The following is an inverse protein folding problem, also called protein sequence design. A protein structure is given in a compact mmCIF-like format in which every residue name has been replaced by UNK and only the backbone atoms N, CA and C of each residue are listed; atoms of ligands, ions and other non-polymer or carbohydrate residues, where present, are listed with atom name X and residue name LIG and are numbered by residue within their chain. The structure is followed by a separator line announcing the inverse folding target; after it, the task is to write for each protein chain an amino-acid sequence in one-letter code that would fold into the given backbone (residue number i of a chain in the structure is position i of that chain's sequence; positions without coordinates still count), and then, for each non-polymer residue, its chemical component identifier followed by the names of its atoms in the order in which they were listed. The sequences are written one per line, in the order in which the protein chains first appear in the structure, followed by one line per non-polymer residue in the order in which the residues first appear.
data_IF_829488148318
#
_entry.id   IF_829488148318
#
_cell.length_a   1.000
_cell.length_b   1.000
_cell.length_c   1.000
_cell.angle_alpha   90.00
_cell.angle_beta   90.00
_cell.angle_gamma   90.00
#
_symmetry.space_group_name_H-M   'P 1'
#
loop_
_entity.id
_entity.type
_entity.pdbx_description
1 polymer ?
#
# COMPACT_ATOMS: atom_id res chain seq x y z
N UNK A 1 -55.33 -30.02 -2.43
CA UNK A 1 -54.47 -29.42 -2.80
C UNK A 1 -53.29 -29.11 -2.64
N UNK A 2 -52.29 -28.87 -2.68
CA UNK A 2 -51.39 -28.81 -2.09
C UNK A 2 -50.16 -27.41 -2.88
N UNK A 3 -49.60 -27.04 -2.05
CA UNK A 3 -48.62 -26.02 -1.90
C UNK A 3 -47.38 -26.27 -1.89
N UNK A 4 -46.20 -26.42 -2.29
CA UNK A 4 -44.95 -26.59 -2.51
C UNK A 4 -44.16 -25.26 -2.40
N UNK A 5 -43.03 -25.16 -1.51
CA UNK A 5 -42.27 -23.83 -1.29
C UNK A 5 -40.59 -24.33 -1.40
N UNK A 6 -39.95 -24.18 -1.84
CA UNK A 6 -38.57 -24.38 -1.67
C UNK A 6 -37.79 -23.33 -0.26
N UNK A 7 -37.38 -24.19 0.22
CA UNK A 7 -36.87 -24.14 1.59
C UNK A 7 -35.77 -22.57 1.57
N UNK A 8 -34.84 -22.45 0.29
CA UNK A 8 -34.32 -21.68 -0.33
C UNK A 8 -34.88 -20.11 -0.05
N UNK A 9 -36.17 -20.22 -0.44
CA UNK A 9 -37.06 -18.93 -0.35
C UNK A 9 -37.40 -18.36 0.46
N UNK A 10 -37.68 -19.28 1.74
CA UNK A 10 -38.05 -19.28 3.17
C UNK A 10 -36.88 -19.13 4.25
N UNK A 11 -35.27 -19.12 3.74
CA UNK A 11 -33.93 -18.45 3.70
C UNK A 11 -32.90 -19.99 4.80
N UNK A 12 -33.73 -20.98 3.96
CA UNK A 12 -33.22 -22.17 3.98
C UNK A 12 -33.14 -23.31 5.96
N UNK A 13 -33.94 -22.16 6.76
CA UNK A 13 -33.24 -22.53 8.04
C UNK A 13 -35.08 -22.72 8.99
N UNK A 14 -35.87 -22.71 8.14
CA UNK A 14 -37.36 -22.80 8.86
C UNK A 14 -37.93 -23.89 8.53
N UNK A 15 -38.89 -24.50 9.63
CA UNK A 15 -39.38 -25.74 9.45
C UNK A 15 -40.84 -26.08 8.72
N UNK A 16 -41.36 -26.63 8.64
CA UNK A 16 -42.69 -27.33 8.16
C UNK A 16 -43.77 -26.54 9.05
N UNK A 17 -43.79 -26.62 10.06
CA UNK A 17 -44.74 -26.03 11.34
C UNK A 17 -44.47 -24.40 11.23
N UNK A 18 -43.45 -24.02 10.95
CA UNK A 18 -43.62 -22.46 10.82
C UNK A 18 -44.19 -21.85 9.64
N UNK A 19 -44.65 -22.53 9.18
CA UNK A 19 -46.07 -22.40 7.99
C UNK A 19 -47.00 -23.12 8.33
N UNK A 20 -48.33 -22.10 7.80
CA UNK A 20 -50.00 -22.49 8.10
C UNK A 20 -50.43 -21.56 7.13
N UNK A 21 -52.02 -22.27 6.72
CA UNK A 21 -52.78 -21.89 6.22
C UNK A 21 -53.36 -20.73 7.32
N UNK A 22 -53.32 -19.33 6.19
CA UNK A 22 -54.38 -18.45 6.64
C UNK A 22 -55.92 -18.51 7.61
N UNK A 23 -56.37 -18.74 8.60
CA UNK A 23 -57.23 -18.85 9.31
C UNK A 23 -57.59 -20.03 9.82
N UNK A 24 -56.18 -20.87 10.00
CA UNK A 24 -56.05 -22.64 10.31
C UNK A 24 -54.93 -22.78 10.89
N UNK A 25 -53.91 -22.77 12.35
CA UNK A 25 -52.80 -23.08 12.51
C UNK A 25 -52.57 -24.25 12.87
N UNK A 26 -53.45 -25.20 12.59
CA UNK A 26 -53.06 -26.72 12.62
C UNK A 26 -53.05 -26.82 11.16
N UNK A 27 -53.23 -26.09 10.34
CA UNK A 27 -53.07 -26.78 8.66
C UNK A 27 -51.48 -26.41 8.43
N UNK A 28 -50.55 -26.73 8.93
CA UNK A 28 -48.96 -26.85 8.80
C UNK A 28 -48.29 -27.74 7.75
N UNK A 29 -47.57 -26.86 7.25
CA UNK A 29 -46.08 -27.61 6.31
C UNK A 29 -45.58 -28.55 7.02
N UNK A 30 -45.27 -29.72 6.19
CA UNK A 30 -44.10 -30.73 6.23
C UNK A 30 -42.91 -30.41 5.34
N UNK A 31 -41.23 -30.45 5.70
CA UNK A 31 -40.78 -30.73 5.28
C UNK A 31 -40.33 -32.27 4.77
N UNK A 32 -39.93 -31.69 3.36
CA UNK A 32 -39.36 -33.21 2.53
C UNK A 32 -37.85 -33.15 2.95
N UNK A 33 -37.39 -34.12 3.80
CA UNK A 33 -35.58 -34.63 3.43
C UNK A 33 -35.19 -33.94 2.42
N UNK A 34 -35.86 -35.13 1.61
CA UNK A 34 -35.15 -35.04 0.33
C UNK A 34 -35.28 -34.50 -0.55
N UNK A 35 -35.84 -33.17 -0.75
CA UNK A 35 -36.24 -32.23 -2.17
C UNK A 35 -36.25 -30.96 -1.41
N UNK A 36 -35.60 -30.79 -0.40
CA UNK A 36 -35.59 -29.07 0.29
C UNK A 36 -36.59 -28.39 0.21
N UNK A 37 -38.00 -28.74 0.06
CA UNK A 37 -39.12 -27.98 0.16
C UNK A 37 -40.03 -28.08 1.61
N UNK A 38 -40.68 -26.92 1.87
CA UNK A 38 -41.92 -26.90 2.53
C UNK A 38 -43.56 -27.65 1.61
N UNK A 39 -43.96 -28.72 1.90
CA UNK A 39 -45.51 -28.82 1.41
C UNK A 39 -46.24 -29.28 2.36
N UNK A 40 -47.57 -27.58 2.05
CA UNK A 40 -48.92 -28.12 2.67
C UNK A 40 -49.71 -28.46 2.05
N UNK A 41 -50.31 -29.71 2.59
CA UNK A 41 -51.60 -30.13 1.87
C UNK A 41 -52.86 -29.98 2.43
N UNK A 42 -54.04 -29.79 2.01
CA UNK A 42 -55.09 -29.54 2.57
C UNK A 42 -56.34 -30.18 1.44
N UNK A 43 -57.28 -30.63 2.04
CA UNK A 43 -58.75 -30.72 1.28
C UNK A 43 -59.52 -29.72 0.26
N UNK A 44 -60.27 -29.13 -0.34
CA UNK A 44 -60.47 -28.57 -0.83
C UNK A 44 -61.85 -27.62 0.21
N UNK A 45 -62.36 -28.22 0.98
CA UNK A 45 -63.24 -27.61 1.92
C UNK A 45 -62.61 -27.05 3.31
N UNK A 46 -61.50 -27.91 3.39
CA UNK A 46 -60.70 -27.74 5.27
C UNK A 46 -59.96 -26.33 5.19
N UNK A 47 -59.35 -26.36 6.57
CA UNK A 47 -58.46 -25.61 6.56
C UNK A 47 -58.62 -23.84 6.24
N UNK A 48 -60.08 -23.54 6.33
CA UNK A 48 -60.66 -22.34 5.66
C UNK A 48 -60.35 -22.23 4.55
N UNK A 49 -60.38 -22.42 3.26
CA UNK A 49 -60.04 -22.47 2.50
C UNK A 49 -61.18 -21.53 1.53
N UNK A 50 -60.90 -20.40 1.21
CA UNK A 50 -62.12 -19.34 0.54
C UNK A 50 -62.88 -20.05 -0.63
N UNK A 51 -63.71 -20.40 -1.29
CA UNK A 51 -64.57 -20.50 -2.24
C UNK A 51 -65.46 -19.59 -2.80
N UNK A 52 -64.81 -19.57 -4.11
CA UNK A 52 -65.55 -18.81 -5.25
C UNK A 52 -65.99 -19.68 -6.17
N UNK A 53 -67.45 -18.85 -6.88
CA UNK A 53 -68.02 -20.05 -7.69
C UNK A 53 -68.71 -18.97 -9.35
N UNK A 54 -67.93 -19.26 -10.10
CA UNK A 54 -68.72 -18.59 -11.51
C UNK A 54 -69.41 -20.12 -12.14
N UNK A 55 -70.07 -19.27 -13.90
CA UNK A 55 -70.63 -20.06 -14.52
C UNK A 55 -69.54 -21.29 -14.80
N UNK A 56 -68.24 -21.58 -15.20
CA UNK A 56 -67.74 -22.19 -15.76
C UNK A 56 -66.49 -22.77 -14.49
N UNK A 57 -66.39 -22.05 -13.96
CA UNK A 57 -65.34 -22.84 -12.75
C UNK A 57 -65.50 -22.36 -11.03
N UNK A 58 -65.17 -23.20 -10.66
CA UNK A 58 -65.35 -23.36 -8.75
C UNK A 58 -63.52 -23.31 -8.57
N UNK A 59 -63.41 -22.05 -7.63
CA UNK A 59 -62.22 -21.68 -7.52
C UNK A 59 -61.72 -21.48 -5.65
N UNK A 60 -61.14 -22.57 -5.49
CA UNK A 60 -60.90 -22.52 -3.94
C UNK A 60 -59.34 -21.68 -3.93
N UNK A 61 -59.00 -20.97 -2.81
CA UNK A 61 -58.02 -20.32 -2.74
C UNK A 61 -57.48 -20.22 -1.21
N UNK A 62 -56.44 -19.93 -0.69
CA UNK A 62 -55.67 -19.93 0.82
C UNK A 62 -54.47 -19.31 0.53
N UNK A 63 -54.32 -18.50 1.67
CA UNK A 63 -52.26 -18.03 1.78
C UNK A 63 -51.46 -18.79 2.49
N UNK A 64 -50.69 -19.30 2.26
CA UNK A 64 -49.51 -19.49 3.03
C UNK A 64 -49.46 -18.37 3.91
N UNK A 65 -48.89 -18.58 5.36
CA UNK A 65 -47.72 -17.21 6.21
C UNK A 65 -47.50 -18.08 7.29
N UNK A 66 -46.37 -17.34 7.57
CA UNK A 66 -45.23 -17.44 8.64
C UNK A 66 -46.21 -17.70 10.22
N UNK A 67 -46.11 -18.39 10.94
CA UNK A 67 -46.84 -18.50 12.80
C UNK A 67 -46.34 -17.68 13.05
N UNK A 68 -47.00 -16.55 13.55
CA UNK A 68 -46.53 -15.55 14.52
C UNK A 68 -45.87 -16.28 15.99
N UNK A 69 -44.88 -15.43 16.59
CA UNK A 69 -44.37 -15.87 17.23
C UNK A 69 -44.97 -15.32 18.43
N UNK A 70 -45.30 -16.14 19.74
CA UNK A 70 -46.33 -15.88 21.19
C UNK A 70 -44.69 -14.60 21.80
N UNK A 71 -43.72 -14.22 21.73
CA UNK A 71 -42.63 -13.65 21.95
C UNK A 71 -42.79 -12.28 21.31
N UNK A 72 -42.11 -11.26 21.86
CA UNK A 72 -41.57 -9.90 21.17
C UNK A 72 -40.56 -9.76 20.49
N UNK A 73 -39.99 -11.14 20.50
CA UNK A 73 -38.67 -11.13 18.91
C UNK A 73 -39.09 -12.55 18.21
N UNK A 74 -39.23 -12.45 17.15
CA UNK A 74 -39.19 -13.35 16.22
C UNK A 74 -38.12 -13.69 15.48
N UNK A 75 -37.25 -15.00 14.92
CA UNK A 75 -36.24 -14.84 13.70
C UNK A 75 -36.87 -15.69 12.65
N UNK A 76 -38.31 -16.03 12.77
CA UNK A 76 -38.69 -16.12 11.52
C UNK A 76 -38.74 -15.00 10.43
N UNK A 77 -38.34 -15.67 8.92
CA UNK A 77 -38.73 -15.02 7.76
C UNK A 77 -40.47 -14.94 7.81
N UNK A 78 -40.82 -13.29 7.98
CA UNK A 78 -42.46 -12.96 7.36
C UNK A 78 -42.39 -13.64 5.95
N UNK A 79 -43.54 -14.74 5.71
CA UNK A 79 -43.80 -15.72 4.45
C UNK A 79 -45.47 -15.50 4.12
N UNK A 80 -45.79 -14.76 2.96
CA UNK A 80 -46.96 -14.75 2.43
C UNK A 80 -47.27 -14.99 1.39
N UNK A 81 -47.64 -16.32 1.07
CA UNK A 81 -47.76 -16.87 -0.94
C UNK A 81 -49.06 -17.36 -0.70
N UNK A 82 -50.15 -16.72 -1.60
CA UNK A 82 -51.68 -16.45 -1.95
C UNK A 82 -51.30 -17.42 -2.93
N UNK A 83 -52.63 -18.35 -2.75
CA UNK A 83 -52.68 -19.52 -3.79
C UNK A 83 -54.18 -19.71 -3.92
N UNK A 84 -54.45 -19.95 -5.67
CA UNK A 84 -55.92 -20.42 -5.69
C UNK A 84 -55.85 -21.73 -6.72
N UNK A 85 -56.33 -22.53 -6.91
CA UNK A 85 -57.18 -23.70 -7.74
C UNK A 85 -58.16 -23.34 -8.01
N UNK A 86 -58.01 -23.84 -9.53
CA UNK A 86 -59.49 -23.11 -10.46
C UNK A 86 -59.98 -24.58 -11.12
N UNK A 87 -61.36 -25.04 -10.85
CA UNK A 87 -61.52 -26.39 -10.73
C UNK A 87 -62.91 -26.19 -12.49
N UNK A 88 -62.50 -26.55 -13.79
CA UNK A 88 -63.50 -26.52 -14.44
C UNK A 88 -64.76 -27.45 -13.91
N UNK A 89 -66.13 -27.31 -14.10
CA UNK A 89 -67.43 -27.69 -13.67
C UNK A 89 -67.85 -29.04 -14.19
N UNK A 90 -67.13 -28.81 -15.66
CA UNK A 90 -67.73 -29.80 -16.52
C UNK A 90 -66.43 -31.36 -16.66
N UNK A 91 -65.52 -31.34 -16.00
CA UNK A 91 -64.56 -32.02 -15.69
C UNK A 91 -64.40 -33.01 -14.84
N UNK A 92 -64.28 -34.13 -14.61
CA UNK A 92 -64.01 -34.81 -14.09
C UNK A 92 -62.24 -34.50 -13.04
N UNK A 93 -62.63 -34.00 -11.84
CA UNK A 93 -60.81 -33.42 -11.51
C UNK A 93 -60.41 -34.74 -10.37
N UNK A 94 -58.99 -34.70 -10.95
CA UNK A 94 -58.12 -35.43 -10.56
C UNK A 94 -57.08 -34.38 -9.30
N UNK A 95 -56.36 -34.94 -8.18
CA UNK A 95 -55.24 -34.01 -7.45
C UNK A 95 -54.65 -33.18 -8.02
N UNK A 96 -54.66 -31.60 -8.62
CA UNK A 96 -54.26 -30.63 -8.89
C UNK A 96 -52.66 -30.38 -7.81
N UNK A 97 -51.75 -30.27 -8.32
CA UNK A 97 -50.61 -29.55 -7.20
C UNK A 97 -50.13 -28.34 -7.63
N UNK A 98 -50.38 -27.19 -6.97
CA UNK A 98 -49.32 -26.21 -7.19
C UNK A 98 -47.85 -26.04 -6.71
N UNK A 99 -47.44 -25.94 -7.63
CA UNK A 99 -45.65 -25.54 -7.56
C UNK A 99 -45.85 -24.11 -7.63
N UNK A 100 -45.02 -23.23 -6.53
CA UNK A 100 -45.05 -21.98 -6.57
C UNK A 100 -43.88 -21.75 -7.03
N UNK A 101 -44.34 -20.68 -8.63
CA UNK A 101 -43.42 -20.64 -10.02
C UNK A 101 -43.34 -19.37 -9.72
N UNK A 102 -44.32 -18.57 -9.35
CA UNK A 102 -44.46 -17.02 -10.01
C UNK A 102 -44.97 -16.41 -8.54
N UNK A 103 -43.70 -15.84 -8.02
CA UNK A 103 -43.61 -15.21 -6.31
C UNK A 103 -43.27 -13.48 -6.01
N UNK A 104 -43.77 -12.67 -5.79
CA UNK A 104 -42.95 -11.76 -5.68
C UNK A 104 -42.57 -11.81 -3.91
N UNK A 105 -41.44 -11.71 -3.54
CA UNK A 105 -41.16 -11.88 -2.16
C UNK A 105 -41.16 -10.17 -1.50
N UNK A 106 -41.92 -10.21 -1.17
CA UNK A 106 -41.94 -8.64 -0.51
C UNK A 106 -40.87 -8.09 0.33
N UNK A 107 -39.90 -8.68 0.15
CA UNK A 107 -38.46 -9.15 1.26
C UNK A 107 -37.55 -7.93 0.50
N UNK A 108 -36.96 -6.65 1.04
CA UNK A 108 -35.88 -5.79 0.24
C UNK A 108 -34.79 -6.45 1.53
N UNK A 109 -33.92 -7.39 0.88
CA UNK A 109 -32.59 -8.21 2.11
C UNK A 109 -31.48 -7.35 1.74
N UNK A 110 -31.63 -6.25 3.41
CA UNK A 110 -30.83 -5.42 3.60
C UNK A 110 -29.45 -6.09 4.33
N UNK A 111 -28.53 -6.34 3.20
CA UNK A 111 -27.33 -6.81 3.42
C UNK A 111 -26.64 -5.40 4.14
N UNK A 112 -25.53 -5.46 4.62
CA UNK A 112 -24.68 -4.38 4.68
C UNK A 112 -23.55 -4.95 4.48
N UNK A 113 -22.73 -4.57 3.24
CA UNK A 113 -21.32 -4.86 3.21
C UNK A 113 -20.44 -3.49 3.38
N UNK A 114 -19.09 -3.83 3.79
CA UNK A 114 -18.22 -2.55 3.85
C UNK A 114 -16.77 -2.98 3.06
N UNK A 115 -16.20 -1.67 2.48
CA UNK A 115 -15.44 -2.02 1.64
C UNK A 115 -13.89 -2.45 2.07
N UNK A 116 -13.46 -2.99 1.70
CA UNK A 116 -11.89 -3.33 1.80
C UNK A 116 -11.10 -1.97 1.36
N UNK A 117 -10.25 -1.66 2.11
CA UNK A 117 -9.58 -0.25 2.07
C UNK A 117 -7.76 -0.74 1.93
N UNK A 118 -7.20 -0.23 1.15
CA UNK A 118 -5.27 -0.69 0.90
C UNK A 118 -5.03 0.64 1.32
N UNK A 119 -3.71 0.81 1.89
CA UNK A 119 -2.67 1.46 1.82
C UNK A 119 -1.30 1.04 1.97
N UNK A 120 -0.77 1.33 0.88
CA UNK A 120 0.65 0.57 -0.43
C UNK A 120 1.56 1.44 -0.17
N UNK A 121 2.90 1.10 0.24
CA UNK A 121 4.15 1.98 -0.48
C UNK A 121 4.92 1.26 -1.71
N UNK A 122 4.66 1.84 -2.13
CA UNK A 122 5.16 1.47 -4.03
C UNK A 122 7.45 1.83 -3.71
N UNK A 123 7.75 0.96 -4.79
CA UNK A 123 9.04 1.21 -4.97
C UNK A 123 9.66 2.57 -5.75
N UNK A 124 8.50 2.96 -6.90
CA UNK A 124 8.74 4.27 -7.15
C UNK A 124 8.10 4.61 -8.34
N UNK A 125 7.63 5.88 -8.87
CA UNK A 125 6.27 6.92 -9.02
C UNK A 125 5.53 6.42 -9.89
N UNK A 126 5.93 4.82 -10.42
CA UNK A 126 4.83 4.17 -11.90
C UNK A 126 3.57 3.51 -10.31
N UNK A 127 3.73 3.71 -9.35
CA UNK A 127 2.45 3.13 -8.42
C UNK A 127 2.33 1.42 -9.34
N UNK A 128 3.59 0.48 -9.71
CA UNK A 128 3.13 -0.49 -9.69
C UNK A 128 3.69 -1.49 -8.79
N UNK A 129 4.63 -1.76 -8.45
CA UNK A 129 5.74 -2.65 -7.45
C UNK A 129 5.52 -2.31 -6.20
N UNK A 130 4.46 -2.68 -5.18
CA UNK A 130 4.92 -2.50 -3.68
C UNK A 130 5.63 -3.44 -2.79
N UNK A 131 5.83 -2.39 -1.75
CA UNK A 131 6.52 -3.59 -0.93
C UNK A 131 5.65 -4.86 -0.32
N UNK A 132 6.41 -5.54 -0.27
CA UNK A 132 5.21 -7.20 0.72
C UNK A 132 5.68 -6.67 2.37
N UNK A 133 4.41 -7.21 2.93
CA UNK A 133 4.73 -7.34 4.56
C UNK A 133 5.76 -7.86 5.10
N UNK A 134 6.40 -8.35 4.03
CA UNK A 134 7.93 -9.27 4.61
C UNK A 134 9.06 -8.77 4.48
N UNK A 135 8.88 -7.51 3.89
CA UNK A 135 9.81 -6.40 3.44
C UNK A 135 10.11 -5.47 4.62
N UNK A 136 8.89 -4.98 5.52
CA UNK A 136 9.02 -4.55 6.43
C UNK A 136 9.90 -4.64 7.38
N UNK A 137 10.44 -3.81 8.74
CA UNK A 137 10.87 -2.19 8.05
C UNK A 137 11.36 -1.99 6.72
N UNK A 138 10.29 -1.16 5.77
CA UNK A 138 11.41 -0.06 4.79
C UNK A 138 12.46 0.64 4.74
N UNK A 139 13.40 0.52 4.53
CA UNK A 139 14.70 1.46 4.81
C UNK A 139 14.31 2.42 3.41
N UNK A 140 14.19 3.77 4.29
CA UNK A 140 14.25 5.13 3.22
C UNK A 140 15.59 6.06 3.81
N UNK A 141 16.11 6.79 3.18
CA UNK A 141 16.88 8.07 3.19
C UNK A 141 16.31 9.04 4.01
N UNK A 142 16.87 10.42 3.74
CA UNK A 142 15.97 11.48 4.34
C UNK A 142 16.29 12.06 3.00
N UNK A 143 15.07 13.38 3.17
CA UNK A 143 15.13 13.87 1.84
C UNK A 143 15.43 13.16 0.51
N UNK A 144 14.51 12.14 0.68
CA UNK A 144 14.14 11.20 -0.82
C UNK A 144 12.66 11.06 -0.95
N UNK A 145 12.07 11.25 -1.66
CA UNK A 145 10.79 11.28 -2.47
C UNK A 145 10.08 9.37 -1.91
N UNK A 146 9.16 9.31 -1.14
CA UNK A 146 8.57 8.02 -1.00
C UNK A 146 7.24 8.22 -1.66
N UNK A 147 6.69 7.25 -2.11
CA UNK A 147 5.89 6.41 -3.44
C UNK A 147 4.57 5.67 -2.51
N UNK A 148 3.28 6.23 -2.02
CA UNK A 148 2.49 5.89 -1.49
C UNK A 148 0.95 5.71 -1.89
N UNK A 149 0.25 4.90 -2.07
CA UNK A 149 -0.91 5.08 -2.86
C UNK A 149 -2.40 4.44 -1.75
N UNK A 150 -3.47 4.80 -1.73
CA UNK A 150 -4.68 4.22 -1.37
C UNK A 150 -5.44 3.61 -2.47
N UNK A 151 -5.95 2.18 -2.17
CA UNK A 151 -6.77 1.91 -2.78
C UNK A 151 -8.01 1.29 -2.51
N UNK A 152 -9.31 1.50 -3.18
CA UNK A 152 -10.29 0.40 -2.94
C UNK A 152 -10.49 -0.87 -3.93
N UNK A 153 -10.54 -1.95 -3.73
CA UNK A 153 -10.47 -2.64 -4.75
C UNK A 153 -12.32 -3.10 -4.44
N UNK A 154 -12.16 -3.07 -6.13
CA UNK A 154 -13.96 -3.24 -6.37
C UNK A 154 -14.46 -3.87 -7.52
N UNK A 155 -15.76 -4.08 -7.52
CA UNK A 155 -15.92 -4.52 -9.00
C UNK A 155 -17.28 -3.44 -9.10
N UNK A 156 -17.34 -2.55 -8.44
CA UNK A 156 -18.38 -1.07 -9.16
C UNK A 156 -17.08 0.14 -9.69
N UNK A 157 -17.39 0.17 -10.94
CA UNK A 157 -16.51 0.70 -12.11
C UNK A 157 -17.06 2.19 -11.55
N UNK A 158 -17.83 2.64 -10.74
CA UNK A 158 -17.90 3.96 -10.21
C UNK A 158 -17.98 4.65 -8.82
N UNK A 159 -17.20 3.98 -8.37
CA UNK A 159 -16.68 3.60 -7.17
C UNK A 159 -15.43 5.10 -6.89
N UNK A 160 -15.05 6.19 -6.41
CA UNK A 160 -14.65 7.13 -6.37
C UNK A 160 -13.59 7.26 -4.79
N UNK A 161 -12.47 7.35 -4.99
CA UNK A 161 -11.71 6.95 -3.40
C UNK A 161 -11.44 8.82 -3.44
N UNK A 162 -11.61 9.36 -1.92
CA UNK A 162 -10.54 10.59 -1.73
C UNK A 162 -9.61 10.20 0.00
N UNK A 163 -8.52 10.42 -0.11
CA UNK A 163 -7.38 10.51 0.72
C UNK A 163 -8.01 11.70 1.73
N UNK A 164 -8.75 12.43 2.98
CA UNK A 164 -9.49 13.02 3.44
C UNK A 164 -8.48 14.16 4.11
N UNK A 165 -7.35 12.87 5.15
CA UNK A 165 -6.38 13.27 6.07
C UNK A 165 -5.18 12.28 6.00
N UNK A 166 -3.71 12.61 5.83
CA UNK A 166 -2.84 11.69 6.61
C UNK A 166 -2.06 12.31 7.20
N UNK A 167 -1.82 11.85 8.41
CA UNK A 167 -0.88 12.16 9.20
C UNK A 167 0.53 11.06 9.79
N UNK A 168 1.31 11.46 10.04
CA UNK A 168 2.35 10.49 10.11
C UNK A 168 3.01 10.57 11.74
N UNK A 169 3.81 9.41 12.43
CA UNK A 169 3.53 9.42 13.91
C UNK A 169 5.06 8.60 13.92
N UNK A 170 5.55 8.44 15.16
CA UNK A 170 6.57 8.02 15.45
C UNK A 170 6.71 6.35 15.84
N UNK A 171 5.37 5.88 15.98
CA UNK A 171 5.07 4.83 16.43
C UNK A 171 4.12 4.33 15.83
N UNK A 172 3.33 2.96 15.95
CA UNK A 172 2.40 2.62 15.38
C UNK A 172 0.64 3.21 15.99
N UNK A 173 0.83 4.12 17.01
CA UNK A 173 0.04 4.77 17.58
C UNK A 173 -0.50 5.94 17.13
N UNK A 174 -1.81 5.81 16.34
CA UNK A 174 -2.41 7.32 16.22
C UNK A 174 -1.98 8.28 17.05
N UNK A 175 -2.28 8.10 18.36
CA UNK A 175 -2.44 9.08 19.46
C UNK A 175 -0.66 10.01 19.90
N UNK A 176 0.28 9.65 19.56
CA UNK A 176 1.29 9.96 19.38
C UNK A 176 1.67 10.91 18.65
N UNK A 177 2.98 11.99 19.02
CA UNK A 177 3.15 13.19 18.33
C UNK A 177 2.95 13.10 17.07
N UNK A 178 2.02 13.60 16.18
CA UNK A 178 1.53 13.65 14.54
C UNK A 178 2.28 14.78 13.69
N UNK A 179 2.77 14.25 13.10
CA UNK A 179 3.33 15.45 11.31
C UNK A 179 1.93 14.85 10.66
N UNK A 180 1.77 16.18 10.07
CA UNK A 180 0.30 16.36 8.99
C UNK A 180 1.13 16.48 8.00
N UNK A 181 0.79 15.42 6.65
CA UNK A 181 0.87 15.18 5.22
C UNK A 181 -0.22 16.07 4.38
N UNK A 182 -1.36 15.33 4.83
CA UNK A 182 -2.72 15.94 3.76
C UNK A 182 -4.22 16.04 5.15
N UNK A 183 -4.71 17.46 4.66
CA UNK A 183 -5.49 17.96 5.65
C UNK A 183 -6.70 18.21 4.73
N UNK A 184 -7.95 17.69 5.17
CA UNK A 184 -9.03 17.99 4.36
C UNK A 184 -9.21 17.94 3.08
N UNK A 185 -7.90 16.66 2.72
CA UNK A 185 -8.01 16.36 1.08
C UNK A 185 -7.20 17.26 0.28
N UNK A 186 -6.19 18.00 1.03
CA UNK A 186 -5.23 19.02 0.25
C UNK A 186 -3.81 18.86 1.11
N UNK A 187 -2.82 18.92 -0.19
CA UNK A 187 -1.39 18.66 0.41
C UNK A 187 -1.16 19.74 1.70
N UNK A 188 -0.38 19.74 3.03
CA UNK A 188 -0.16 20.10 3.94
C UNK A 188 1.24 21.05 3.74
N UNK A 189 1.81 20.13 3.08
CA UNK A 189 3.55 20.83 2.72
C UNK A 189 3.27 20.97 1.00
N UNK A 190 4.48 21.75 0.58
CA UNK A 190 4.46 22.39 -0.72
C UNK A 190 4.85 20.78 -1.78
N UNK A 191 5.89 20.11 -0.53
CA UNK A 191 6.86 18.63 -0.96
C UNK A 191 5.49 17.76 -1.61
N UNK A 192 4.40 17.66 -0.96
CA UNK A 192 3.01 16.87 -0.87
C UNK A 192 2.80 16.88 -2.48
N UNK A 193 2.87 15.74 -3.15
CA UNK A 193 2.26 16.08 -4.19
C UNK A 193 1.05 14.48 -4.27
N UNK A 194 -0.30 15.10 -4.90
CA UNK A 194 -1.98 14.18 -4.57
C UNK A 194 -1.53 13.82 -5.75
N UNK A 195 -2.17 12.73 -6.58
CA UNK A 195 -2.67 12.26 -7.98
C UNK A 195 -3.90 11.61 -7.52
N UNK A 196 -5.16 11.95 -7.94
CA UNK A 196 -6.56 11.38 -8.03
C UNK A 196 -6.76 10.84 -9.61
N UNK A 197 -6.23 10.89 -10.58
CA UNK A 197 -7.01 11.21 -11.57
C UNK A 197 -7.55 9.51 -11.99
N UNK A 198 -7.15 8.15 -11.22
CA UNK A 198 -7.56 7.21 -11.18
C UNK A 198 -8.61 7.00 -10.50
N UNK A 199 -9.84 6.28 -10.56
CA UNK A 199 -10.87 5.60 -10.03
C UNK A 199 -10.34 4.81 -9.13
N UNK A 200 -10.97 5.18 -7.77
CA UNK A 200 -10.54 3.99 -6.77
C UNK A 200 -9.13 4.34 -5.90
N UNK A 201 -8.15 4.85 -6.95
CA UNK A 201 -7.06 4.56 -6.52
C UNK A 201 -6.30 5.88 -6.35
N UNK A 202 -5.56 6.52 -5.33
CA UNK A 202 -5.11 7.64 -5.03
C UNK A 202 -3.89 7.69 -4.69
N UNK A 203 -3.03 7.98 -5.59
CA UNK A 203 -1.26 8.17 -5.09
C UNK A 203 -1.20 9.37 -4.64
N UNK A 204 0.08 9.18 -3.96
CA UNK A 204 1.02 10.26 -2.89
C UNK A 204 2.28 10.43 -2.40
N UNK A 205 2.79 11.53 -3.19
CA UNK A 205 4.46 11.47 -3.29
C UNK A 205 4.52 12.23 -2.12
N UNK A 206 5.84 12.10 -1.51
CA UNK A 206 6.22 12.61 -0.24
C UNK A 206 7.60 12.82 -0.32
N UNK A 207 8.39 13.82 0.27
CA UNK A 207 9.72 13.97 0.72
C UNK A 207 9.87 12.79 1.99
N UNK A 208 10.80 12.00 2.53
CA UNK A 208 11.16 11.53 3.53
C UNK A 208 11.75 12.46 4.88
N UNK A 209 10.79 12.23 6.26
CA UNK A 209 10.93 13.46 7.56
C UNK A 209 11.55 11.92 8.24
N UNK A 210 11.96 12.79 9.40
CA UNK A 210 12.16 12.04 10.91
C UNK A 210 11.57 12.74 11.71
N UNK A 211 10.89 12.09 12.74
CA UNK A 211 11.10 13.11 14.21
C UNK A 211 12.24 12.85 15.15
N UNK A 212 12.54 14.50 15.52
CA UNK A 212 13.58 14.84 16.41
C UNK A 212 13.73 14.25 17.46
N UNK A 213 14.81 13.44 17.42
CA UNK A 213 14.58 12.58 19.49
C UNK A 213 13.72 11.83 19.53
N UNK A 214 12.45 11.29 18.36
CA UNK A 214 11.55 10.43 18.68
C UNK A 214 12.01 8.71 17.88
N UNK A 215 13.31 8.97 17.71
CA UNK A 215 13.81 7.60 16.86
C UNK A 215 13.86 7.48 15.58
N UNK A 216 13.55 6.79 14.65
CA UNK A 216 13.88 6.67 13.52
C UNK A 216 13.36 5.68 12.39
N UNK A 217 12.08 5.91 13.11
CA UNK A 217 10.59 4.79 13.03
C UNK A 217 9.37 6.14 12.24
N UNK A 218 8.58 5.48 11.13
CA UNK A 218 7.55 6.67 10.87
C UNK A 218 6.42 5.85 10.70
N UNK A 219 5.33 5.91 11.23
CA UNK A 219 4.13 5.48 10.56
C UNK A 219 3.18 6.04 9.49
N UNK A 220 2.35 5.80 8.60
CA UNK A 220 1.80 6.56 7.56
C UNK A 220 0.15 6.36 8.31
N UNK A 221 -0.98 7.06 8.99
CA UNK A 221 -1.63 7.26 9.18
C UNK A 221 -2.97 8.06 7.61
N UNK A 222 -3.90 7.17 7.18
CA UNK A 222 -4.94 8.16 6.32
C UNK A 222 -6.24 7.49 6.86
N UNK A 223 -6.84 8.86 6.54
CA UNK A 223 -8.20 8.87 6.75
C UNK A 223 -9.13 8.95 5.26
N UNK A 224 -10.22 7.40 4.65
CA UNK A 224 -10.01 7.43 3.21
C UNK A 224 -11.58 7.16 3.37
N UNK A 225 -12.07 7.84 2.27
CA UNK A 225 -13.43 8.16 1.68
C UNK A 225 -13.96 7.45 0.67
N UNK A 226 -14.39 6.93 0.45
CA UNK A 226 -15.45 6.17 -0.91
C UNK A 226 -16.82 7.24 -1.03
N UNK A 227 -16.63 7.40 -2.04
CA UNK A 227 -17.85 8.51 -3.28
C UNK A 227 -18.13 7.78 -4.47
N UNK A 228 -19.26 7.88 -4.60
CA UNK A 228 -19.66 7.81 -6.19
C UNK A 228 -19.48 8.70 -7.14
N UNK A 229 -18.47 7.98 -8.26
CA UNK A 229 -17.80 9.15 -9.24
C UNK A 229 -19.61 9.80 -9.72
N UNK A 230 -19.17 10.83 -9.98
CA UNK A 230 -20.11 11.66 -10.46
C UNK A 230 -19.69 11.68 -11.74
N UNK A 231 -20.77 11.76 -12.92
CA UNK A 231 -20.20 12.23 -14.13
C UNK A 231 -21.32 14.09 -14.18
N UNK A 232 -20.50 14.84 -14.08
CA UNK A 232 -20.96 16.01 -14.03
C UNK A 232 -20.62 17.40 -13.23
N UNK A 233 -21.25 18.84 -13.62
CA UNK A 233 -20.68 19.61 -12.93
C UNK A 233 -21.14 19.69 -11.26
N UNK A 234 -21.70 18.38 -11.12
CA UNK A 234 -21.67 18.45 -9.09
C UNK A 234 -20.23 18.25 -8.96
N UNK A 235 -20.07 19.10 -7.63
CA UNK A 235 -18.79 19.19 -6.70
C UNK A 235 -19.49 17.39 -6.34
N UNK A 236 -18.36 16.77 -6.48
CA UNK A 236 -18.28 15.16 -6.18
C UNK A 236 -17.67 15.43 -4.39
N UNK A 237 -18.33 14.67 -3.62
CA UNK A 237 -18.05 14.78 -2.63
C UNK A 237 -16.61 14.21 -2.46
N UNK A 238 -15.86 13.44 -3.26
CA UNK A 238 -14.34 13.22 -3.36
C UNK A 238 -13.60 14.33 -3.41
N UNK A 239 -13.97 15.38 -4.15
CA UNK A 239 -13.35 17.01 -4.46
C UNK A 239 -13.07 17.26 -3.40
N UNK A 240 -11.94 17.69 -2.80
CA UNK A 240 -11.45 18.62 -1.45
C UNK A 240 -11.87 20.10 -2.03
N UNK A 241 -11.54 20.54 -3.80
CA UNK A 241 -12.08 22.04 -3.64
C UNK A 241 -10.80 22.83 -3.04
N UNK A 242 -9.55 22.17 -3.23
CA UNK A 242 -7.84 23.04 -2.85
C UNK A 242 -8.21 24.39 -3.52
N UNK A 243 -8.10 25.40 -2.95
CA UNK A 243 -7.83 26.67 -3.08
C UNK A 243 -6.70 26.71 -2.18
N UNK A 244 -5.48 26.89 -3.48
CA UNK A 244 -4.19 27.73 -3.42
C UNK A 244 -4.11 29.18 -2.52
N UNK A 245 -2.77 29.06 -2.13
CA UNK A 245 -2.97 30.35 -0.82
C UNK A 245 -2.87 31.89 -1.38
N UNK A 246 -3.26 32.05 -2.58
CA UNK A 246 -3.14 33.03 -2.84
C UNK A 246 -5.07 33.50 -3.36
N UNK A 247 -5.12 34.19 -2.52
CA UNK A 247 -6.28 35.41 -2.38
C UNK A 247 -7.68 35.19 -3.34
N UNK A 248 -8.47 34.24 -2.78
CA UNK A 248 -10.01 34.85 -2.51
C UNK A 248 -10.45 34.21 -1.66
N UNK A 249 -11.33 35.30 -0.47
CA UNK A 249 -12.09 34.95 0.68
C UNK A 249 -13.39 34.12 -0.13
N UNK A 250 -13.70 33.00 -0.65
CA UNK A 250 -14.60 32.42 -0.33
C UNK A 250 -15.57 32.05 0.03
N UNK A 251 -16.93 32.18 0.18
CA UNK A 251 -17.77 31.94 0.98
C UNK A 251 -17.58 30.53 1.99
N UNK A 252 -18.04 30.70 3.31
CA UNK A 252 -18.57 29.35 4.16
C UNK A 252 -20.03 29.10 3.76
N UNK A 253 -19.83 28.01 2.64
CA UNK A 253 -20.61 27.26 2.74
C UNK A 253 -20.67 26.28 3.51
N UNK A 254 -21.47 26.74 5.02
CA UNK A 254 -22.07 26.14 5.97
C UNK A 254 -22.79 24.66 5.57
N UNK A 255 -22.21 24.21 4.28
CA UNK A 255 -22.98 23.00 4.13
C UNK A 255 -22.82 22.05 5.72
N UNK A 256 -23.67 21.83 6.40
CA UNK A 256 -23.30 20.45 7.60
C UNK A 256 -23.15 19.57 6.88
N UNK A 257 -21.66 19.06 6.92
CA UNK A 257 -21.07 18.02 5.81
C UNK A 257 -21.52 16.87 7.02
N UNK A 258 -23.03 16.21 6.76
CA UNK A 258 -23.19 15.09 7.33
C UNK A 258 -21.68 14.14 7.10
N UNK A 259 -21.44 13.46 8.53
CA UNK A 259 -19.98 13.75 9.56
C UNK A 259 -19.97 12.24 8.32
N UNK A 260 -19.74 12.08 7.29
CA UNK A 260 -19.33 11.02 6.05
C UNK A 260 -18.25 9.97 6.51
N UNK A 261 -18.55 8.92 6.86
CA UNK A 261 -17.77 7.80 8.01
C UNK A 261 -16.38 7.45 7.13
N UNK A 262 -15.23 8.05 7.62
CA UNK A 262 -14.24 7.39 6.94
C UNK A 262 -13.65 6.43 7.79
N UNK A 263 -12.86 6.08 6.93
CA UNK A 263 -12.01 4.87 7.29
C UNK A 263 -10.21 4.83 7.65
N UNK A 264 -9.74 4.73 8.98
CA UNK A 264 -8.62 4.82 9.22
C UNK A 264 -7.62 3.90 9.35
N UNK A 265 -7.16 4.02 8.30
CA UNK A 265 -5.70 2.74 7.68
C UNK A 265 -4.09 2.96 8.38
N UNK A 266 -3.47 2.64 8.79
CA UNK A 266 -2.15 2.75 9.05
C UNK A 266 -1.22 1.71 8.20
N UNK A 267 -0.16 2.21 8.09
CA UNK A 267 0.77 1.44 6.62
C UNK A 267 2.29 2.10 7.74
N UNK A 268 3.20 0.75 7.90
CA UNK A 268 4.75 1.02 8.33
C UNK A 268 5.18 -0.05 9.51
N UNK A 269 6.27 0.00 9.97
CA UNK A 269 7.21 1.11 9.99
C UNK A 269 7.95 1.33 8.97
N UNK A 270 8.28 2.73 8.62
CA UNK A 270 9.22 3.12 7.83
C UNK A 270 10.44 3.10 8.23
N UNK A 271 12.00 2.63 8.39
CA UNK A 271 13.06 2.95 8.52
C UNK A 271 14.16 3.41 7.90
N UNK A 272 14.15 5.03 8.92
CA UNK A 272 14.84 6.41 8.44
C UNK A 272 16.51 6.29 8.12
N UNK A 273 17.12 6.03 7.39
CA UNK A 273 18.56 6.32 7.51
C UNK A 273 19.30 7.63 7.20
N UNK A 274 20.16 8.12 8.04
CA UNK A 274 20.58 9.24 8.37
C UNK A 274 21.59 9.36 6.60
N UNK A 275 21.33 10.07 5.69
CA UNK A 275 21.66 10.11 4.22
C UNK A 275 23.45 10.78 4.95
N UNK A 276 24.56 9.71 4.14
CA UNK A 276 25.29 9.71 4.57
C UNK A 276 26.41 11.11 3.72
N UNK A 277 25.53 11.83 2.73
CA UNK A 277 26.33 12.71 1.85
C UNK A 277 26.10 13.94 2.92
N UNK A 278 26.14 14.20 4.08
CA UNK A 278 26.06 15.85 4.95
C UNK A 278 26.98 15.24 6.11
N UNK A 279 28.59 15.61 6.01
CA UNK A 279 28.99 15.83 6.71
C UNK A 279 29.58 15.03 8.11
N UNK A 280 30.35 14.63 8.88
CA UNK A 280 30.81 13.60 10.05
C UNK A 280 30.39 13.96 10.93
N UNK A 281 30.11 13.61 11.90
CA UNK A 281 30.22 14.19 13.34
C UNK A 281 31.15 14.86 14.42
N UNK A 282 30.62 16.16 14.83
CA UNK A 282 31.47 17.00 15.47
C UNK A 282 32.59 16.29 16.31
N UNK A 283 32.36 14.87 16.46
CA UNK A 283 33.50 14.36 17.56
C UNK A 283 34.46 14.10 16.46
N UNK A 284 34.73 13.96 15.03
CA UNK A 284 35.72 14.13 14.37
C UNK A 284 36.92 15.05 14.70
N UNK A 285 36.14 16.26 14.76
CA UNK A 285 37.29 17.68 14.93
C UNK A 285 38.38 17.56 16.08
N UNK A 286 37.89 16.51 17.50
CA UNK A 286 38.58 16.26 18.82
C UNK A 286 39.54 15.64 19.13
N UNK A 287 39.54 14.36 18.25
CA UNK A 287 40.39 13.17 18.67
C UNK A 287 41.42 13.34 17.66
N UNK A 288 42.05 13.98 17.33
CA UNK A 288 43.63 14.29 16.63
C UNK A 288 44.75 14.60 17.67
N UNK A 289 44.44 13.08 18.19
CA UNK A 289 46.19 12.86 18.80
C UNK A 289 46.44 11.36 18.90
N UNK A 290 47.12 11.58 18.31
CA UNK A 290 47.97 9.75 17.90
C UNK A 290 47.94 9.12 16.71
N UNK A 291 48.95 8.87 15.82
CA UNK A 291 49.49 7.98 15.09
C UNK A 291 48.55 7.40 13.77
N UNK A 292 48.69 8.28 12.49
CA UNK A 292 48.77 7.77 10.97
C UNK A 292 49.57 6.90 10.74
N UNK A 293 48.97 5.19 11.19
CA UNK A 293 48.97 3.83 10.34
C UNK A 293 48.54 4.46 8.68
N UNK A 294 50.22 4.49 8.24
CA UNK A 294 50.05 4.79 6.71
C UNK A 294 49.73 3.69 5.68
N UNK A 295 48.77 3.70 5.23
CA UNK A 295 49.06 2.46 4.19
C UNK A 295 49.28 3.35 2.93
N UNK A 296 50.09 3.18 2.54
CA UNK A 296 50.61 3.82 0.82
C UNK A 296 49.75 2.65 0.39
N UNK A 297 48.72 2.99 -1.06
CA UNK A 297 48.79 1.63 -1.96
C UNK A 297 49.95 1.90 -2.60
N UNK A 298 50.87 0.68 -2.99
CA UNK A 298 51.93 0.95 -3.35
C UNK A 298 51.82 0.81 -5.02
N UNK A 299 52.28 1.68 -5.43
CA UNK A 299 52.58 1.96 -6.68
C UNK A 299 53.83 1.36 -7.76
N UNK A 300 53.79 -0.24 -7.51
CA UNK A 300 54.98 -0.93 -7.87
C UNK A 300 55.89 0.19 -9.08
N UNK A 301 55.52 1.01 -9.27
CA UNK A 301 56.50 1.96 -10.44
C UNK A 301 57.35 2.91 -9.61
N UNK A 302 56.83 3.69 -8.17
CA UNK A 302 57.73 4.48 -7.53
C UNK A 302 58.86 3.47 -6.81
N UNK A 303 58.76 2.51 -6.41
CA UNK A 303 59.76 1.65 -6.34
C UNK A 303 60.94 1.03 -7.05
N UNK A 304 60.44 1.00 -8.42
CA UNK A 304 61.25 0.87 -9.28
C UNK A 304 62.04 2.39 -9.60
N UNK A 305 61.33 3.51 -9.43
CA UNK A 305 62.24 4.79 -9.73
C UNK A 305 63.13 5.05 -8.43
N UNK A 306 62.86 5.05 -7.87
CA UNK A 306 63.57 4.82 -6.14
C UNK A 306 64.72 4.21 -6.71
N UNK A 307 64.33 2.64 -6.61
CA UNK A 307 65.57 1.59 -6.92
C UNK A 307 66.95 2.14 -7.95
N UNK A 308 66.03 2.64 -9.29
CA UNK A 308 67.22 2.95 -10.20
C UNK A 308 67.85 4.54 -10.05
N UNK A 309 66.94 5.20 -9.07
CA UNK A 309 67.93 6.83 -8.70
C UNK A 309 69.21 6.73 -7.82
N UNK A 310 68.71 5.26 -6.88
CA UNK A 310 69.87 4.99 -6.01
C UNK A 310 71.14 4.65 -6.86
N UNK A 311 70.82 3.79 -7.87
CA UNK A 311 72.15 2.86 -8.31
C UNK A 311 72.89 4.02 -9.49
N UNK A 312 72.01 5.12 -10.03
CA UNK A 312 72.58 6.20 -10.76
C UNK A 312 73.81 6.47 -9.71
N UNK A 313 73.02 6.82 -8.46
CA UNK A 313 73.85 7.61 -7.65
C UNK A 313 75.59 6.64 -7.35
N UNK A 314 74.67 6.05 -6.91
CA UNK A 314 76.18 4.85 -6.41
C UNK A 314 77.21 4.97 -7.76
N UNK A 315 76.86 4.77 -8.68
CA UNK A 315 77.20 4.53 -10.62
C UNK A 315 78.61 6.13 -10.57
N UNK A 316 77.35 7.28 -10.10
CA UNK A 316 77.91 8.73 -10.39
C UNK A 316 79.08 8.45 -9.23
N UNK A 317 78.99 8.32 -8.18
CA UNK A 317 80.21 8.26 -6.54
C UNK A 317 81.23 7.17 -7.15
N UNK A 318 81.21 5.96 -7.63
CA UNK A 318 82.05 5.20 -8.20
C UNK A 318 82.72 5.78 -9.30
N UNK A 319 82.01 6.79 -10.07
CA UNK A 319 82.84 7.04 -11.11
C UNK A 319 83.87 8.03 -10.84
N UNK A 320 83.24 8.97 -9.77
CA UNK A 320 84.26 10.46 -9.68
C UNK A 320 84.82 9.59 -8.56
N UNK A 321 84.94 8.67 -7.88
CA UNK A 321 86.20 8.29 -7.16
C UNK A 321 87.15 7.50 -7.68
N UNK A 322 86.36 6.62 -8.74
CA UNK A 322 87.29 6.22 -10.00
C UNK A 322 88.39 7.33 -10.54
N UNK A 323 87.85 8.10 -11.26
CA UNK A 323 88.63 9.49 -11.67
C UNK A 323 89.19 10.32 -10.67
N UNK A 324 88.77 10.59 -9.36
CA UNK A 324 89.63 10.75 -8.23
C UNK A 324 91.04 10.06 -8.08
N UNK A 325 90.78 8.54 -8.00
CA UNK A 325 91.97 7.73 -8.23
C UNK A 325 92.58 8.02 -9.13
N UNK A 326 92.18 7.91 -10.66
CA UNK A 326 93.09 7.83 -11.91
C UNK A 326 93.65 8.90 -11.84
N UNK A 327 93.37 10.25 -11.44
CA UNK A 327 94.07 11.55 -11.14
C UNK A 327 95.01 11.46 -9.88
N UNK A 328 94.93 10.56 -8.85
CA UNK A 328 95.90 10.65 -7.79
C UNK A 328 96.66 9.68 -8.58
N UNK A 329 96.67 8.62 -9.11
CA UNK A 329 97.33 7.50 -10.01
C UNK A 329 98.69 8.16 -11.00
N UNK A 330 98.14 9.16 -12.09
CA UNK A 330 98.73 10.49 -13.02
C UNK A 330 99.17 11.01 -12.02
N UNK A 331 99.14 11.62 -10.92
CA UNK A 331 99.88 12.39 -10.05
C UNK A 331 101.01 11.65 -9.48
N UNK A 332 101.18 10.29 -9.29
CA UNK A 332 102.25 9.45 -8.66
C UNK A 332 103.55 8.70 -9.96
N UNK A 333 102.78 9.39 -11.34
CA UNK A 333 104.13 8.38 -12.36
C UNK A 333 104.90 9.90 -12.52
N UNK A 334 105.83 10.06 -11.69
CA UNK A 334 106.97 10.96 -11.71
C UNK A 334 107.47 9.90 -13.27
N UNK A 335 107.46 10.74 -14.75
CA UNK A 335 108.40 10.17 -15.53
C UNK A 335 109.79 9.95 -15.08
N UNK A 336 109.86 8.32 -15.21
CA UNK A 336 111.16 7.65 -14.92
C UNK A 336 112.30 8.11 -16.04
N UNK A 337 113.05 8.99 -15.83
CA UNK A 337 114.39 8.91 -16.57
C UNK A 337 114.97 7.77 -16.61
N UNK A 338 115.17 7.05 -17.39
CA UNK A 338 116.29 5.91 -17.38
C UNK A 338 117.75 6.20 -18.18
N UNK A 339 118.66 6.22 -17.91
CA UNK A 339 120.04 6.63 -18.71
C UNK A 339 120.76 7.68 -18.28
N UNK A 340 121.75 7.50 -17.55
CA UNK A 340 122.91 9.04 -17.90
C UNK A 340 123.42 8.84 -19.12
N UNK A 341 122.66 10.15 -19.91
CA UNK A 341 123.98 11.25 -19.64
C UNK A 341 122.91 12.74 -20.40
N UNK A 342 124.04 13.48 -19.76
CA UNK A 342 123.51 15.03 -20.24
C UNK A 342 122.08 15.53 -20.26
N UNK A 343 121.74 16.24 -19.59
CA UNK A 343 121.17 17.81 -19.92
C UNK A 343 120.75 18.30 -18.50
N UNK A 344 122.04 18.96 -18.60
CA UNK A 344 122.29 20.51 -17.86
C UNK A 344 121.40 21.52 -18.83
N UNK A 345 120.19 22.03 -18.35
CA UNK A 345 119.56 23.51 -18.77
C UNK A 345 119.21 24.06 -17.75
N UNK A 346 119.27 24.83 -16.82
CA UNK A 346 118.97 26.23 -16.61
C UNK A 346 117.24 26.26 -16.40
N UNK A 347 117.14 26.83 -15.19
CA UNK A 347 116.16 27.99 -14.83
C UNK A 347 116.07 29.04 -15.94
N UNK A 348 114.82 29.77 -16.66
CA UNK A 348 114.53 30.89 -16.75
C UNK A 348 114.12 31.15 -18.29
N UNK A 349 112.68 31.54 -17.62
CA UNK A 349 112.32 32.69 -18.86
C UNK A 349 110.95 32.37 -18.99
N UNK A 350 109.78 33.16 -18.84
CA UNK A 350 109.61 34.73 -18.39
C UNK A 350 108.20 34.75 -18.03
N UNK A 351 107.55 35.20 -17.35
CA UNK A 351 106.33 36.69 -17.38
C UNK A 351 106.15 37.25 -18.85
N UNK A 352 104.58 37.36 -19.15
CA UNK A 352 103.79 38.58 -20.07
C UNK A 352 102.87 37.42 -20.78
N UNK A 353 101.52 37.46 -21.15
CA UNK A 353 100.52 38.87 -21.07
C UNK A 353 98.96 37.90 -19.87
#
# INVERSE_FOLDING_TARGET
MTVTIPLTLVGGTMNGEDLHLLGDDDCTGMISEDTRFISIATNLTDCNNAITEDDEHIVYSNTVVTRESEGTITRLKQVTVPFYCSYNRSEQVGLRSYRVTDYQLNFTEVSTGRYKFALDIFKDDDFEEKYADSEYPVDVNLDEELYFGASVPSQDGALDLSIRSCVATPSASYNDEQWTIIRDGCAFETSTHIDDGALGFVAVTINTFRFVELGNRVYIHCDLLVCQATTGNETSECDPGCVGSSGNRDRRDIVEKYSLDKKRITKGPLRLRRNSYFNPSLNDMFNSEENPAFHYDFNPWIVVTVALATICIIIVVMLSVMLRKMTSYARRMKPVCVGDEACEALLGLKTNL
#
